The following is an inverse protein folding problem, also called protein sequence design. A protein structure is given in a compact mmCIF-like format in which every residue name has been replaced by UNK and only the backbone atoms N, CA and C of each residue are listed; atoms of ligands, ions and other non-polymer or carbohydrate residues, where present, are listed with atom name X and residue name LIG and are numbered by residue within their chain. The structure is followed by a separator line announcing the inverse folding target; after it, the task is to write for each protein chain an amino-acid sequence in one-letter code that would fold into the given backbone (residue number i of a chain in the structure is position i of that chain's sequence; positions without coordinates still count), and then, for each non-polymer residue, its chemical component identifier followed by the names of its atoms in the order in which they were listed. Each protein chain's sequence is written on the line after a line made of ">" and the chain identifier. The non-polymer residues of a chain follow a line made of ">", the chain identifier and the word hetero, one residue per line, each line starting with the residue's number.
data_IF_716326480773
#
_entry.id   IF_716326480773
#
_cell.length_a   1.000
_cell.length_b   1.000
_cell.length_c   1.000
_cell.angle_alpha   90.00
_cell.angle_beta   90.00
_cell.angle_gamma   90.00
#
_symmetry.space_group_name_H-M   'P 1'
#
loop_
_entity.id
_entity.type
_entity.pdbx_description
1 polymer ?
#
# COMPACT_ATOMS: atom_id res chain seq x y z
N UNK A 1 -24.26 29.80 2.37
CA UNK A 1 -22.75 29.78 2.96
C UNK A 1 -22.10 30.42 1.42
N UNK A 2 -21.02 31.34 1.97
CA UNK A 2 -20.22 31.93 0.61
C UNK A 2 -19.25 30.22 0.17
N UNK A 3 -19.51 30.27 -1.11
CA UNK A 3 -19.55 28.63 -2.04
C UNK A 3 -17.35 28.95 -1.74
N UNK A 4 -16.92 30.21 -1.92
CA UNK A 4 -15.31 30.12 -1.45
C UNK A 4 -14.56 29.79 0.17
N UNK A 5 -15.71 30.21 0.96
CA UNK A 5 -15.72 29.23 2.68
C UNK A 5 -15.85 28.11 2.53
N UNK A 6 -16.82 27.32 1.72
CA UNK A 6 -16.89 25.83 1.47
C UNK A 6 -15.28 25.39 1.06
N UNK A 7 -15.45 25.99 -0.29
CA UNK A 7 -14.14 25.80 -0.63
C UNK A 7 -12.41 25.83 -0.05
N UNK A 8 -12.47 27.03 0.54
CA UNK A 8 -11.49 26.75 1.82
C UNK A 8 -11.52 25.92 3.16
N UNK A 9 -12.46 25.83 3.58
CA UNK A 9 -12.59 24.80 4.49
C UNK A 9 -12.52 23.04 4.29
N UNK A 10 -13.21 22.65 2.70
CA UNK A 10 -12.62 21.40 2.53
C UNK A 10 -10.85 21.60 2.01
N UNK A 11 -10.40 22.48 1.27
CA UNK A 11 -8.77 22.43 1.46
C UNK A 11 -7.91 22.30 2.93
N UNK A 12 -8.39 22.99 3.72
CA UNK A 12 -8.09 23.23 4.82
C UNK A 12 -8.02 21.53 5.42
N UNK A 13 -9.34 20.78 5.54
CA UNK A 13 -10.08 19.19 5.83
C UNK A 13 -8.95 18.77 5.02
N UNK A 14 -8.43 18.81 3.41
CA UNK A 14 -7.89 17.77 2.70
C UNK A 14 -6.28 17.98 3.70
N UNK A 15 -5.86 19.57 3.75
CA UNK A 15 -4.58 19.18 4.30
C UNK A 15 -3.91 18.74 5.44
N UNK A 16 -5.22 19.12 6.75
CA UNK A 16 -5.08 18.14 7.47
C UNK A 16 -5.01 17.13 7.72
N UNK A 17 -5.99 16.53 6.82
CA UNK A 17 -6.03 14.90 6.63
C UNK A 17 -4.66 14.40 6.43
N UNK A 18 -4.24 14.84 4.85
CA UNK A 18 -2.38 14.62 4.29
C UNK A 18 -1.50 14.69 5.37
N UNK A 19 -1.46 15.82 6.27
CA UNK A 19 -0.54 15.71 7.07
C UNK A 19 -0.59 15.14 8.32
N UNK A 20 -1.63 14.28 9.02
CA UNK A 20 -2.17 13.66 9.57
C UNK A 20 -1.63 12.09 9.25
N UNK A 21 -2.08 12.30 7.92
CA UNK A 21 -1.58 10.64 7.57
C UNK A 21 0.01 10.01 7.42
N UNK A 22 0.56 11.55 7.02
CA UNK A 22 2.11 11.81 7.16
C UNK A 22 2.61 11.44 8.29
N UNK A 23 2.40 12.09 9.39
CA UNK A 23 2.62 12.22 10.76
C UNK A 23 2.07 11.03 11.52
N UNK A 24 1.58 10.01 11.03
CA UNK A 24 0.70 9.02 12.02
C UNK A 24 1.42 7.38 11.26
N UNK A 25 1.98 7.55 10.30
CA UNK A 25 2.60 6.81 9.52
C UNK A 25 3.63 7.49 8.34
N UNK A 26 4.92 7.57 9.03
CA UNK A 26 6.10 7.68 8.04
C UNK A 26 6.28 6.27 7.42
N UNK A 27 5.84 6.29 6.29
CA UNK A 27 6.16 5.34 5.01
C UNK A 27 7.71 5.32 5.12
N UNK A 28 8.63 4.62 5.91
CA UNK A 28 9.96 4.51 5.40
C UNK A 28 9.55 2.81 4.51
N UNK A 29 10.21 3.25 3.46
CA UNK A 29 10.20 2.01 2.53
C UNK A 29 11.84 1.37 2.87
N UNK A 30 11.62 0.51 2.18
CA UNK A 30 12.70 -0.63 2.50
C UNK A 30 14.31 -0.43 1.89
N UNK A 31 13.94 0.32 0.51
CA UNK A 31 14.99 0.74 -0.52
C UNK A 31 15.23 2.08 0.42
N UNK A 32 14.72 2.82 1.09
CA UNK A 32 15.27 4.39 1.44
C UNK A 32 16.41 3.66 2.86
N UNK A 33 15.31 3.02 3.53
CA UNK A 33 16.38 2.36 5.16
C UNK A 33 17.72 1.63 4.83
N UNK A 34 17.47 1.05 3.41
CA UNK A 34 19.29 0.11 3.11
C UNK A 34 19.65 1.25 2.01
N UNK A 35 19.65 2.09 1.72
CA UNK A 35 19.97 3.06 0.84
C UNK A 35 20.67 4.36 2.08
N UNK A 36 19.98 4.28 3.11
CA UNK A 36 20.75 5.28 4.14
C UNK A 36 20.80 4.60 5.98
N UNK A 37 21.56 3.47 5.99
CA UNK A 37 21.21 2.06 6.79
C UNK A 37 21.03 3.39 8.51
N UNK A 38 22.08 4.05 8.88
CA UNK A 38 22.51 4.44 9.99
C UNK A 38 21.39 4.75 10.58
N UNK A 39 20.46 5.97 9.32
CA UNK A 39 19.40 6.77 9.71
C UNK A 39 18.02 5.90 10.28
N UNK A 40 17.83 4.66 10.01
CA UNK A 40 16.61 4.12 9.80
C UNK A 40 17.21 2.76 10.77
N UNK A 41 18.23 2.84 11.53
CA UNK A 41 18.30 1.71 12.10
C UNK A 41 17.46 1.91 13.62
N UNK A 42 16.78 0.75 13.62
CA UNK A 42 15.65 0.60 14.96
C UNK A 42 14.54 1.04 14.86
N UNK A 43 13.93 1.80 13.36
CA UNK A 43 13.14 2.01 12.98
C UNK A 43 12.35 0.93 12.15
N UNK A 44 10.94 0.93 12.37
CA UNK A 44 9.69 0.19 12.41
C UNK A 44 9.48 0.50 11.13
N UNK A 45 9.81 -0.46 10.11
CA UNK A 45 9.24 -0.65 8.53
C UNK A 45 7.97 -1.43 8.40
N UNK A 46 7.39 -0.93 7.54
CA UNK A 46 6.02 -1.97 7.47
C UNK A 46 6.51 -1.99 5.83
N UNK A 47 6.07 -3.28 5.39
CA UNK A 47 6.60 -3.93 4.67
C UNK A 47 5.13 -4.41 3.83
N UNK A 48 3.99 -3.61 2.99
CA UNK A 48 2.95 -3.66 2.59
C UNK A 48 2.79 -3.66 1.19
N UNK A 49 3.75 -3.61 0.68
CA UNK A 49 4.05 -3.57 -1.00
C UNK A 49 4.10 -5.28 -1.47
N UNK A 50 3.76 -6.38 -0.76
CA UNK A 50 3.97 -7.70 -1.93
C UNK A 50 4.80 -7.97 -1.88
N UNK A 51 6.02 -7.82 -0.70
CA UNK A 51 7.30 -9.03 -0.47
C UNK A 51 6.93 -10.47 -0.44
N UNK A 52 7.29 -11.11 -1.00
CA UNK A 52 7.58 -12.64 -1.43
C UNK A 52 8.36 -13.13 -0.80
N UNK A 53 7.81 -14.45 0.12
CA UNK A 53 8.49 -15.38 0.70
C UNK A 53 9.56 -16.16 -0.11
N UNK A 54 10.77 -15.99 0.14
CA UNK A 54 11.85 -16.90 -1.34
C UNK A 54 12.69 -18.22 -0.45
N UNK A 55 12.67 -17.97 0.68
CA UNK A 55 13.51 -19.04 1.82
C UNK A 55 13.12 -19.22 3.10
N UNK A 56 12.23 -20.33 3.68
CA UNK A 56 12.38 -20.08 5.07
C UNK A 56 13.71 -21.03 5.42
N UNK A 57 13.81 -19.86 6.85
CA UNK A 57 14.74 -20.74 7.63
C UNK A 57 14.52 -21.27 9.02
N UNK A 58 15.05 -21.96 10.29
CA UNK A 58 14.66 -22.40 11.22
C UNK A 58 14.37 -20.95 12.20
N UNK A 59 14.95 -20.16 12.14
CA UNK A 59 15.13 -18.56 12.61
C UNK A 59 14.52 -17.42 11.90
N UNK A 60 13.98 -17.94 11.02
CA UNK A 60 13.83 -16.60 10.17
C UNK A 60 13.43 -16.96 8.30
N UNK A 61 13.17 -15.81 7.59
CA UNK A 61 12.78 -16.08 6.23
C UNK A 61 13.48 -15.09 5.70
N UNK A 62 13.96 -15.73 4.31
CA UNK A 62 14.06 -14.60 3.53
C UNK A 62 12.79 -14.19 2.55
N UNK A 63 12.76 -12.58 2.59
CA UNK A 63 11.67 -11.94 1.60
C UNK A 63 12.60 -10.93 0.72
N UNK A 64 11.62 -11.23 -0.73
CA UNK A 64 12.31 -9.79 -1.64
C UNK A 64 11.30 -9.22 -2.54
N UNK A 65 11.38 -8.11 -2.59
CA UNK A 65 10.52 -7.02 -3.04
C UNK A 65 10.65 -7.37 -4.78
N UNK A 66 9.93 -6.74 -5.41
CA UNK A 66 9.33 -7.33 -7.11
C UNK A 66 10.60 -7.13 -7.93
N UNK A 67 11.79 -6.16 -7.73
CA UNK A 67 13.11 -5.87 -8.11
C UNK A 67 13.81 -5.47 -7.00
N UNK A 68 13.90 -6.51 -5.76
CA UNK A 68 14.94 -6.02 -4.96
C UNK A 68 15.50 -6.96 -4.52
N UNK A 69 16.78 -7.06 -4.29
CA UNK A 69 17.76 -7.99 -3.20
C UNK A 69 16.67 -8.99 -2.46
N UNK A 70 17.29 -10.10 -2.32
CA UNK A 70 16.74 -11.08 -0.69
C UNK A 70 17.40 -10.49 0.21
N UNK A 71 16.18 -10.42 1.10
CA UNK A 71 16.76 -9.45 2.97
C UNK A 71 15.87 -10.44 3.76
N UNK A 72 17.20 -10.74 4.35
CA UNK A 72 17.18 -11.51 5.88
C UNK A 72 16.01 -10.83 6.98
N UNK A 73 14.77 -11.68 7.30
CA UNK A 73 14.06 -11.29 8.32
C UNK A 73 14.00 -12.40 9.85
N UNK A 74 14.34 -11.89 10.35
CA UNK A 74 14.32 -12.82 11.77
C UNK A 74 12.97 -12.83 12.21
N UNK A 75 12.67 -14.05 12.79
CA UNK A 75 11.18 -14.34 13.88
C UNK A 75 10.90 -15.55 13.40
N UNK A 76 9.73 -15.61 14.17
CA UNK A 76 8.88 -17.05 14.46
C UNK A 76 8.44 -17.03 12.68
N UNK A 77 8.99 -18.41 11.58
CA UNK A 77 8.51 -19.01 10.41
C UNK A 77 7.16 -19.37 10.71
N UNK A 78 6.71 -20.09 11.74
CA UNK A 78 5.90 -21.01 11.84
C UNK A 78 4.27 -20.29 10.76
N UNK A 79 4.18 -20.73 10.29
CA UNK A 79 3.15 -20.83 8.87
C UNK A 79 3.08 -20.36 8.26
N UNK A 80 4.09 -20.12 7.83
CA UNK A 80 4.81 -19.10 6.61
C UNK A 80 5.36 -20.73 5.91
N UNK A 81 4.80 -20.14 4.30
CA UNK A 81 5.33 -20.88 3.25
C UNK A 81 6.78 -19.98 1.76
N UNK A 82 7.54 -20.52 1.49
CA UNK A 82 8.35 -19.79 0.83
C UNK A 82 7.20 -19.83 -0.50
N UNK A 83 6.93 -18.89 -1.45
CA UNK A 83 6.19 -18.68 -2.39
C UNK A 83 5.05 -17.98 -2.33
N UNK A 84 4.82 -17.52 -0.81
CA UNK A 84 4.21 -16.35 -0.24
C UNK A 84 3.97 -15.06 -0.33
N UNK A 85 3.21 -14.16 -0.76
CA UNK A 85 3.24 -12.83 0.18
C UNK A 85 2.92 -12.66 1.56
N UNK A 86 3.64 -11.72 1.92
CA UNK A 86 3.71 -11.76 3.23
C UNK A 86 3.79 -9.73 3.69
N UNK A 87 2.68 -9.67 5.08
CA UNK A 87 2.62 -8.11 5.37
C UNK A 87 3.71 -8.43 6.25
N UNK A 88 4.18 -7.32 6.46
CA UNK A 88 5.16 -7.45 7.67
C UNK A 88 5.30 -6.14 8.25
N UNK A 89 5.47 -5.75 9.49
CA UNK A 89 6.10 -5.21 10.35
C UNK A 89 7.43 -5.46 11.30
N UNK A 90 8.07 -4.95 10.57
CA UNK A 90 9.71 -5.13 11.54
C UNK A 90 10.60 -3.82 12.04
N UNK A 91 11.75 -4.28 12.69
CA UNK A 91 12.40 -3.24 12.85
C UNK A 91 13.42 -3.87 11.78
N UNK A 92 13.94 -2.45 11.51
CA UNK A 92 15.22 -2.18 10.39
C UNK A 92 16.26 -2.59 11.47
N UNK A 93 17.57 -3.15 10.88
CA UNK A 93 18.73 -3.14 11.50
C UNK A 93 19.99 -2.77 10.51
N UNK A 94 20.82 -1.91 10.83
CA UNK A 94 21.44 -1.12 9.98
C UNK A 94 22.46 -2.14 9.03
N UNK A 95 22.48 -3.29 9.52
CA UNK A 95 23.07 -4.81 8.99
C UNK A 95 22.63 -5.18 7.99
N UNK A 96 21.59 -4.78 7.67
CA UNK A 96 20.78 -5.23 6.31
C UNK A 96 19.90 -5.56 6.35
N UNK A 97 19.20 -6.06 7.65
CA UNK A 97 18.38 -7.21 8.25
C UNK A 97 17.50 -6.79 9.12
N UNK A 98 16.52 -7.50 8.90
CA UNK A 98 14.75 -6.78 9.30
C UNK A 98 14.63 -7.64 11.07
N UNK A 99 13.99 -7.46 11.80
CA UNK A 99 13.50 -8.17 12.98
C UNK A 99 11.91 -8.25 13.00
N UNK A 100 11.18 -8.93 12.52
CA UNK A 100 9.99 -9.16 12.55
C UNK A 100 9.19 -9.04 13.97
N UNK A 101 8.08 -8.00 13.91
CA UNK A 101 7.09 -8.23 15.11
C UNK A 101 6.26 -8.39 14.80
N UNK A 102 5.59 -8.18 13.54
CA UNK A 102 4.45 -8.89 13.05
C UNK A 102 4.62 -9.22 11.54
N UNK A 103 4.37 -10.92 11.11
CA UNK A 103 4.42 -11.35 9.90
C UNK A 103 2.89 -11.73 9.55
N UNK A 104 2.35 -11.89 9.09
CA UNK A 104 0.63 -11.87 8.27
C UNK A 104 0.95 -12.60 6.51
N UNK A 105 0.43 -13.49 6.47
CA UNK A 105 0.08 -14.23 4.98
C UNK A 105 -0.99 -13.30 4.46
N UNK A 106 -0.88 -12.57 3.55
CA UNK A 106 -1.14 -11.61 2.56
C UNK A 106 -2.00 -12.61 1.36
N UNK A 107 -2.74 -13.65 1.74
CA UNK A 107 -3.28 -14.26 0.91
C UNK A 107 -4.68 -13.90 0.01
N UNK A 108 -5.19 -12.82 1.07
CA UNK A 108 -6.62 -12.67 0.36
C UNK A 108 -6.62 -10.88 0.30
N UNK A 109 -5.27 -10.50 0.03
CA UNK A 109 -5.14 -8.95 -0.12
C UNK A 109 -5.19 -8.60 -1.84
N UNK A 110 -4.85 -9.50 -2.87
CA UNK A 110 -5.65 -9.21 -4.24
C UNK A 110 -7.52 -9.41 -4.12
N UNK A 111 -7.74 -10.45 -4.08
CA UNK A 111 -8.93 -10.69 -3.03
C UNK A 111 -9.97 -9.34 -3.19
N UNK A 112 -9.10 -8.31 -1.99
CA UNK A 112 -9.76 -7.42 -1.69
C UNK A 112 -9.84 -6.42 -2.91
N UNK A 113 -8.81 -6.18 -3.30
CA UNK A 113 -8.73 -5.41 -4.37
C UNK A 113 -9.68 -5.55 -5.31
N UNK A 114 -9.49 -6.64 -6.10
CA UNK A 114 -10.54 -6.66 -7.21
C UNK A 114 -12.46 -6.60 -6.65
N UNK A 115 -12.36 -6.71 -5.13
CA UNK A 115 -13.83 -7.00 -5.05
C UNK A 115 -13.82 -5.40 -4.58
N UNK A 116 -13.08 -4.31 -4.03
CA UNK A 116 -12.94 -3.34 -4.65
C UNK A 116 -13.75 -2.75 -6.15
N UNK A 117 -12.83 -3.12 -6.86
CA UNK A 117 -13.16 -2.77 -8.12
C UNK A 117 -14.04 -3.07 -8.95
N UNK A 118 -14.95 -4.45 -8.02
CA UNK A 118 -16.12 -4.78 -8.95
C UNK A 118 -17.58 -3.19 -9.04
N UNK A 119 -17.81 -2.89 -7.72
CA UNK A 119 -18.49 -1.59 -7.73
C UNK A 119 -17.85 -0.71 -8.56
N UNK A 120 -16.88 0.06 -8.80
CA UNK A 120 -16.34 1.38 -9.73
C UNK A 120 -16.64 0.64 -10.88
N UNK A 121 -16.60 -0.50 -11.48
CA UNK A 121 -16.53 -0.90 -12.51
C UNK A 121 -17.99 -1.24 -13.32
N UNK A 122 -18.85 -1.63 -12.09
CA UNK A 122 -20.21 -1.16 -12.42
C UNK A 122 -21.49 -0.32 -12.60
N UNK A 123 -20.48 0.60 -11.22
CA UNK A 123 -21.05 2.21 -11.58
C UNK A 123 -20.48 3.08 -12.67
N UNK A 124 -19.45 2.30 -13.45
CA UNK A 124 -18.87 2.96 -14.44
C UNK A 124 -19.29 2.45 -15.76
N UNK A 125 -19.70 1.11 -16.08
CA UNK A 125 -20.22 0.54 -17.04
C UNK A 125 -22.07 0.94 -16.90
N UNK A 126 -22.89 0.98 -15.88
CA UNK A 126 -24.18 1.71 -15.87
C UNK A 126 -24.03 3.06 -16.33
N UNK A 127 -22.98 4.03 -15.68
CA UNK A 127 -22.77 5.79 -16.44
C UNK A 127 -22.69 5.42 -17.49
N UNK A 128 -21.50 4.47 -18.55
CA UNK A 128 -21.50 4.88 -19.68
C UNK A 128 -22.63 3.90 -20.52
N UNK A 129 -23.04 3.45 -19.73
CA UNK A 129 -24.28 2.89 -20.78
C UNK A 129 -25.43 4.23 -21.01
N UNK A 130 -25.92 4.87 -19.65
CA UNK A 130 -26.76 5.93 -18.95
C UNK A 130 -26.23 7.45 -20.02
N UNK A 131 -24.71 7.67 -19.90
CA UNK A 131 -24.71 8.85 -20.65
C UNK A 131 -23.13 8.41 -21.79
N UNK A 132 -23.63 9.27 -23.10
CA UNK A 132 -22.21 9.49 -23.44
C UNK A 132 -21.34 10.84 -23.73
N UNK A 133 -19.64 10.69 -23.80
CA UNK A 133 -19.54 11.37 -23.58
C UNK A 133 -19.35 12.39 -24.87
N UNK A 134 -19.69 13.39 -24.73
CA UNK A 134 -19.87 14.52 -26.07
C UNK A 134 -18.00 15.00 -26.00
N UNK A 135 -17.69 14.95 -27.22
CA UNK A 135 -16.37 15.64 -27.07
C UNK A 135 -16.33 16.84 -28.01
N UNK A 136 -17.37 17.61 -28.15
CA UNK A 136 -17.15 18.42 -29.03
C UNK A 136 -17.97 19.73 -27.31
N UNK A 137 -18.51 19.36 -26.87
CA UNK A 137 -18.81 20.19 -25.35
C UNK A 137 -17.95 19.53 -24.22
N UNK A 138 -17.29 18.84 -24.33
CA UNK A 138 -16.38 18.31 -23.36
C UNK A 138 -17.65 17.83 -22.41
N UNK A 139 -18.30 17.41 -22.16
CA UNK A 139 -19.45 16.96 -20.98
C UNK A 139 -20.00 16.01 -21.49
N UNK A 140 -20.20 15.15 -20.56
CA UNK A 140 -21.49 13.99 -20.65
C UNK A 140 -22.82 14.33 -20.80
N UNK A 141 -23.36 13.81 -21.71
CA UNK A 141 -24.94 14.07 -21.36
C UNK A 141 -25.79 12.71 -21.78
N UNK A 142 -26.92 12.91 -21.13
CA UNK A 142 -27.60 11.60 -21.38
C UNK A 142 -28.11 10.90 -22.25
N UNK A 143 -27.78 9.95 -22.48
CA UNK A 143 -28.30 9.13 -23.98
C UNK A 143 -29.62 8.70 -23.78
N UNK A 144 -30.34 9.45 -24.38
CA UNK A 144 -32.00 9.40 -25.02
C UNK A 144 -32.17 8.31 -25.11
N UNK A 145 -33.43 7.51 -24.06
CA UNK A 145 -33.81 6.15 -24.42
C UNK A 145 -34.45 5.96 -25.62
#
# INVERSE_FOLDING_TARGET
>A
MNRWIAVMLLAAGLTGLLYYGAAGNPWVMLHEALARPDEYDGRVINLFVFPKIERIHADGFDIREANGHPIRVYGDPAGLRAGEYVGLNAVFRKEGYLVALEASVSERRRYKVFLSLFPVAVVGFLFMRTFRFNFRKMQFEARDA
#
